data_IF_403588240784
#
_entry.id   IF_403588240784
#
_cell.length_a   1.000
_cell.length_b   1.000
_cell.length_c   1.000
_cell.angle_alpha   90.00
_cell.angle_beta   90.00
_cell.angle_gamma   90.00
#
_symmetry.space_group_name_H-M   'P 1'
#
loop_
_entity.id
_entity.type
_entity.pdbx_description
1 polymer ?
#
# COMPACT_ATOMS: atom_id res chain seq x y z
N UNK A 1 11.05 -16.82 7.91
CA UNK A 1 9.81 -15.81 7.42
C UNK A 1 9.11 -15.60 8.82
N UNK A 2 9.52 -14.27 9.10
CA UNK A 2 8.96 -13.61 9.96
C UNK A 2 7.46 -13.21 9.79
N UNK A 3 6.95 -13.96 10.57
CA UNK A 3 5.59 -14.01 10.25
C UNK A 3 3.87 -12.94 11.12
N UNK A 4 5.26 -12.70 11.53
CA UNK A 4 4.50 -11.41 13.09
C UNK A 4 4.34 -9.79 12.41
N UNK A 5 4.99 -9.64 11.36
CA UNK A 5 5.29 -8.44 11.16
C UNK A 5 3.57 -7.71 10.40
N UNK A 6 2.38 -8.26 9.96
CA UNK A 6 0.99 -8.26 9.14
C UNK A 6 0.36 -8.95 9.74
N UNK A 7 -0.33 -7.94 11.06
CA UNK A 7 -1.41 -8.05 11.88
C UNK A 7 -3.09 -7.01 11.43
N UNK A 8 -2.50 -6.09 10.90
CA UNK A 8 -3.92 -5.48 10.76
C UNK A 8 -4.14 -5.16 8.61
N UNK A 9 -5.16 -6.11 8.51
CA UNK A 9 -5.23 -5.22 6.69
C UNK A 9 -7.00 -4.84 6.94
N UNK A 10 -6.66 -3.33 6.48
CA UNK A 10 -7.69 -2.36 6.17
C UNK A 10 -8.66 -2.59 5.10
N UNK A 11 -9.72 -2.88 5.22
CA UNK A 11 -11.07 -2.76 3.95
C UNK A 11 -11.55 -1.43 3.99
N UNK A 12 -11.11 -0.92 2.62
CA UNK A 12 -11.98 0.63 2.03
C UNK A 12 -12.15 0.60 0.78
N UNK A 13 -13.72 0.94 0.58
CA UNK A 13 -13.94 1.16 -0.62
C UNK A 13 -13.74 1.98 -1.62
N UNK A 14 -12.98 2.90 -1.32
CA UNK A 14 -12.43 3.80 -2.53
C UNK A 14 -11.23 4.68 -1.71
N UNK A 15 -10.93 4.86 -0.69
CA UNK A 15 -9.71 5.55 -0.15
C UNK A 15 -8.80 5.18 0.90
N UNK A 16 -7.68 5.10 1.08
CA UNK A 16 -6.87 5.17 2.24
C UNK A 16 -5.87 5.60 2.95
N UNK A 17 -6.23 6.86 3.60
CA UNK A 17 -5.23 7.45 4.26
C UNK A 17 -4.15 7.10 5.04
N UNK A 18 -2.84 8.02 5.14
CA UNK A 18 -1.83 7.29 6.41
C UNK A 18 -1.22 8.61 6.64
N UNK A 19 -0.97 8.90 7.91
CA UNK A 19 -0.17 9.65 8.49
C UNK A 19 1.21 9.74 9.25
N UNK A 20 2.07 10.12 8.85
CA UNK A 20 3.15 10.64 9.45
C UNK A 20 3.20 11.81 10.52
N UNK A 21 3.06 11.91 11.47
CA UNK A 21 2.58 13.49 12.23
C UNK A 21 3.82 13.61 13.20
N UNK A 22 4.16 14.60 13.57
CA UNK A 22 5.29 15.08 14.76
C UNK A 22 6.68 14.90 13.95
N UNK A 23 6.92 14.66 12.43
CA UNK A 23 7.93 14.24 11.95
C UNK A 23 9.25 15.94 12.06
N UNK A 24 10.34 15.36 11.97
CA UNK A 24 11.24 16.87 11.89
C UNK A 24 11.48 16.86 10.04
N UNK A 25 11.38 18.30 9.74
CA UNK A 25 11.29 18.91 8.62
C UNK A 25 12.79 18.42 7.73
N UNK A 26 12.84 17.44 6.67
CA UNK A 26 14.15 16.89 6.11
C UNK A 26 13.83 15.77 4.97
N UNK A 27 14.94 15.21 4.74
CA UNK A 27 14.19 14.16 4.51
C UNK A 27 14.32 12.56 4.44
N UNK A 28 13.08 12.20 3.97
CA UNK A 28 13.01 10.53 5.08
C UNK A 28 12.81 9.61 3.22
N UNK A 29 13.16 8.65 3.54
CA UNK A 29 12.91 7.35 2.93
C UNK A 29 11.67 6.61 3.57
N UNK A 30 10.67 6.69 2.64
CA UNK A 30 9.19 5.78 2.98
C UNK A 30 9.44 4.58 2.09
N UNK A 31 9.17 3.18 3.17
CA UNK A 31 8.96 2.61 2.83
C UNK A 31 7.45 1.74 3.03
N UNK A 32 6.80 1.63 1.81
CA UNK A 32 5.72 0.76 1.62
C UNK A 32 5.51 -0.44 1.45
N UNK A 33 5.90 -1.52 2.29
CA UNK A 33 5.22 -3.14 2.42
C UNK A 33 4.30 -3.37 1.85
N UNK A 34 3.74 -4.41 0.78
CA UNK A 34 2.69 -4.94 0.52
C UNK A 34 2.52 -6.06 0.67
N UNK A 35 1.52 -7.11 1.28
CA UNK A 35 1.33 -8.36 1.50
C UNK A 35 -0.37 -8.70 0.81
N UNK A 36 -0.46 -9.40 0.38
CA UNK A 36 -1.20 -9.46 -0.10
C UNK A 36 -2.01 -10.85 0.69
N UNK A 37 -2.68 -11.12 1.40
CA UNK A 37 -3.23 -12.18 2.71
C UNK A 37 -4.69 -12.81 2.05
N UNK A 38 -5.60 -11.86 1.11
CA UNK A 38 -6.93 -12.39 1.63
C UNK A 38 -7.63 -13.20 -0.09
N UNK A 39 -6.83 -13.22 -0.84
CA UNK A 39 -6.97 -13.64 -2.15
C UNK A 39 -5.83 -14.94 -2.24
N UNK A 40 -6.72 -15.79 -1.83
CA UNK A 40 -5.69 -16.67 -2.44
C UNK A 40 -6.16 -17.74 -3.37
N UNK A 41 -5.11 -18.46 -4.71
CA UNK A 41 -5.02 -18.59 -6.05
C UNK A 41 -6.61 -19.48 -6.06
N UNK A 42 -7.07 -19.73 -5.10
CA UNK A 42 -8.21 -21.05 -5.14
C UNK A 42 -9.41 -20.44 -4.96
N UNK A 43 -9.74 -19.04 -4.88
CA UNK A 43 -10.81 -18.26 -4.65
C UNK A 43 -12.10 -18.17 -5.48
N UNK A 44 -12.61 -19.03 -6.31
CA UNK A 44 -13.67 -19.02 -7.15
C UNK A 44 -14.70 -18.07 -6.79
N UNK A 45 -14.45 -16.90 -6.08
CA UNK A 45 -15.44 -15.90 -5.92
C UNK A 45 -14.86 -14.12 -6.53
N UNK A 46 -16.08 -13.58 -6.93
CA UNK A 46 -15.80 -12.27 -7.25
C UNK A 46 -15.02 -11.66 -6.58
N UNK A 47 -14.42 -12.03 -5.56
CA UNK A 47 -13.45 -11.39 -4.91
C UNK A 47 -11.72 -11.82 -5.66
N UNK A 48 -11.64 -12.75 -6.43
CA UNK A 48 -10.57 -12.82 -7.22
C UNK A 48 -10.75 -11.90 -8.37
N UNK A 49 -11.47 -11.34 -8.97
CA UNK A 49 -11.52 -10.73 -10.18
C UNK A 49 -11.72 -9.45 -9.89
N UNK A 50 -11.66 -8.78 -8.52
CA UNK A 50 -11.51 -7.55 -8.76
C UNK A 50 -10.19 -6.62 -9.12
N UNK A 51 -10.27 -5.89 -9.88
CA UNK A 51 -9.06 -5.35 -10.53
C UNK A 51 -8.15 -5.01 -8.77
N UNK A 52 -7.04 -4.99 -8.54
CA UNK A 52 -6.26 -4.55 -7.44
C UNK A 52 -5.23 -3.62 -7.56
N UNK A 53 -6.23 -2.81 -8.87
CA UNK A 53 -5.27 -1.38 -9.25
C UNK A 53 -5.66 -0.38 -8.76
N UNK A 54 -4.59 0.54 -8.08
CA UNK A 54 -4.66 1.65 -7.06
C UNK A 54 -3.97 2.72 -7.86
N UNK A 55 -3.92 3.85 -7.05
CA UNK A 55 -3.14 5.26 -7.41
C UNK A 55 -2.49 5.07 -5.70
N UNK A 56 -0.95 5.17 -5.62
CA UNK A 56 -0.19 5.55 -4.74
C UNK A 56 0.13 7.52 -4.76
N UNK A 57 -0.57 7.99 -4.02
CA UNK A 57 -0.06 9.45 -3.51
C UNK A 57 1.09 9.36 -2.51
N UNK A 58 1.92 10.67 -2.54
CA UNK A 58 2.78 10.83 -1.02
C UNK A 58 2.57 12.40 -1.47
N UNK A 59 2.21 13.08 -0.23
CA UNK A 59 2.91 14.43 0.08
C UNK A 59 1.83 15.24 -1.59
N UNK A 60 0.72 14.50 -1.37
CA UNK A 60 -0.42 14.27 -3.03
C UNK A 60 0.20 14.48 -4.06
N UNK A 61 2.05 14.27 -4.46
CA UNK A 61 2.49 13.75 -5.46
C UNK A 61 2.09 12.27 -5.86
N UNK A 62 1.44 12.06 -7.00
CA UNK A 62 1.69 10.71 -7.61
C UNK A 62 2.70 9.91 -7.97
N UNK A 63 3.12 8.91 -7.14
CA UNK A 63 4.52 8.00 -7.04
C UNK A 63 4.22 6.73 -7.62
N UNK A 64 2.93 5.75 -7.91
CA UNK A 64 2.87 4.99 -8.26
C UNK A 64 1.31 5.18 -9.27
N UNK A 65 1.32 5.00 -10.37
CA UNK A 65 -0.38 4.70 -10.88
C UNK A 65 -0.74 3.64 -11.40
N UNK A 66 -1.75 2.70 -11.73
CA UNK A 66 -2.44 1.93 -11.76
C UNK A 66 -1.89 0.34 -11.32
N UNK A 67 -1.77 0.71 -9.64
CA UNK A 67 -0.37 -0.14 -9.18
C UNK A 67 -1.07 -1.90 -8.86
N UNK A 68 -0.63 -2.57 -10.40
CA UNK A 68 -1.01 -3.84 -9.03
C UNK A 68 -0.14 -4.51 -8.57
N UNK A 69 -0.89 -5.31 -7.47
CA UNK A 69 0.00 -5.78 -5.94
C UNK A 69 0.20 -7.36 -6.81
N UNK A 70 -1.05 -7.69 -7.73
CA UNK A 70 -0.64 -9.03 -7.88
C UNK A 70 0.29 -9.23 -9.39
N UNK A 71 0.44 -8.22 -9.98
CA UNK A 71 1.53 -8.33 -11.25
C UNK A 71 2.52 -8.38 -10.39
N UNK A 72 3.22 -7.35 -10.00
CA UNK A 72 4.08 -6.78 -9.13
C UNK A 72 4.68 -7.96 -8.17
N UNK A 73 3.69 -8.68 -8.13
CA UNK A 73 4.09 -10.47 -7.11
C UNK A 73 4.67 -11.44 -8.03
N UNK A 74 4.48 -11.31 -9.52
CA UNK A 74 4.84 -12.01 -10.29
C UNK A 74 3.19 -13.12 -10.39
N UNK A 75 2.65 -12.55 -10.20
CA UNK A 75 0.87 -13.29 -10.42
C UNK A 75 0.92 -14.78 -9.38
N UNK A 76 1.52 -14.47 -8.57
CA UNK A 76 1.71 -15.12 -7.38
C UNK A 76 0.97 -14.27 -5.84
N UNK A 77 -0.24 -15.28 -5.35
CA UNK A 77 -0.81 -14.89 -4.27
C UNK A 77 0.30 -15.15 -3.37
N UNK A 78 0.17 -14.22 -2.28
CA UNK A 78 0.84 -14.22 -0.88
C UNK A 78 2.40 -13.75 -0.71
N UNK A 79 2.91 -13.17 -2.06
CA UNK A 79 4.57 -12.78 -2.15
C UNK A 79 4.42 -11.34 -1.21
N UNK A 80 5.15 -10.89 0.17
CA UNK A 80 5.44 -9.53 0.47
C UNK A 80 6.49 -8.88 -0.55
N UNK A 81 6.34 -7.67 -0.86
CA UNK A 81 6.86 -7.09 -1.48
C UNK A 81 7.32 -5.67 -1.02
N UNK A 82 8.24 -4.72 -1.54
CA UNK A 82 8.14 -3.11 -1.16
C UNK A 82 8.74 -2.99 -2.19
N UNK A 83 7.89 -0.86 -1.88
CA UNK A 83 8.57 -0.38 -2.21
C UNK A 83 9.34 1.25 -1.93
N UNK A 84 9.75 1.85 -2.24
CA UNK A 84 10.81 2.53 -1.68
C UNK A 84 10.60 3.96 -2.26
N UNK A 85 10.47 5.38 -1.13
CA UNK A 85 10.36 6.79 -1.91
C UNK A 85 10.76 7.68 -1.18
N UNK A 86 12.12 8.44 -1.47
CA UNK A 86 12.48 9.87 -1.11
C UNK A 86 11.28 10.54 -0.97
N UNK A 87 10.84 11.72 -0.20
CA UNK A 87 10.72 12.40 0.16
C UNK A 87 11.15 13.61 0.92
N UNK A 88 10.74 15.06 1.07
CA UNK A 88 11.03 16.02 2.05
C UNK A 88 9.45 16.31 2.68
N UNK A 89 10.11 16.44 3.76
CA UNK A 89 8.63 16.67 5.06
C UNK A 89 9.16 18.13 5.16
N UNK A 90 8.36 18.77 5.05
CA UNK A 90 8.12 20.35 4.96
C UNK A 90 7.06 21.04 5.77
N UNK A 91 6.44 20.21 6.44
CA UNK A 91 4.93 20.56 7.45
C UNK A 91 4.84 19.62 8.64
N UNK A 92 6.12 18.92 9.24
CA UNK A 92 6.24 18.10 9.94
C UNK A 92 5.49 16.81 9.88
N UNK A 93 4.44 16.77 8.71
CA UNK A 93 3.59 15.16 8.97
C UNK A 93 3.80 14.70 7.19
N UNK A 94 4.13 13.70 7.01
CA UNK A 94 3.49 12.78 5.56
C UNK A 94 2.15 12.28 5.36
N UNK A 95 1.52 12.73 4.27
CA UNK A 95 0.31 12.08 4.07
C UNK A 95 0.98 10.88 2.76
N UNK A 96 0.19 9.88 2.96
CA UNK A 96 0.39 8.41 2.06
C UNK A 96 -1.11 8.66 1.40
N UNK A 97 -1.74 8.56 0.52
CA UNK A 97 -2.73 8.04 0.06
C UNK A 97 -2.80 7.06 -1.01
N UNK A 98 -3.51 6.09 -0.69
CA UNK A 98 -3.96 5.03 -1.86
C UNK A 98 -5.61 5.20 -2.43
N UNK A 99 -5.64 5.23 -3.53
CA UNK A 99 -6.86 5.36 -3.86
C UNK A 99 -7.37 4.52 -5.25
N UNK A 100 -8.46 4.15 -5.03
CA UNK A 100 -9.08 3.38 -6.17
C UNK A 100 -10.31 3.86 -7.06
N UNK A 101 -10.14 3.99 -8.14
CA UNK A 101 -11.26 4.86 -9.17
C UNK A 101 -12.68 3.68 -9.36
N UNK A 102 -12.71 2.60 -8.92
CA UNK A 102 -13.69 1.50 -9.29
C UNK A 102 -13.80 0.51 -7.78
N UNK A 103 -15.00 0.26 -8.04
CA UNK A 103 -15.73 -1.02 -6.95
C UNK A 103 -14.62 -1.75 -6.11
N UNK A 104 -13.35 -2.41 -5.72
CA UNK A 104 -13.00 -3.45 -5.43
C UNK A 104 -12.88 -3.34 -3.44
N UNK A 105 -13.61 -4.33 -2.88
CA UNK A 105 -13.05 -4.67 -1.71
C UNK A 105 -11.15 -5.00 -2.16
N UNK A 106 -10.48 -4.62 -1.62
CA UNK A 106 -8.69 -4.88 -1.53
C UNK A 106 -8.70 -5.07 -0.43
N UNK A 107 -8.58 -6.48 0.56
CA UNK A 107 -7.64 -7.06 1.81
C UNK A 107 -6.31 -6.76 1.75
N UNK A 108 -5.70 -6.32 1.76
CA UNK A 108 -3.96 -6.29 1.59
C UNK A 108 -3.81 -5.59 3.32
N UNK A 109 -2.46 -5.86 3.55
CA UNK A 109 -1.88 -5.64 4.13
C UNK A 109 -0.59 -4.33 3.66
N UNK A 110 -0.83 -3.03 4.36
CA UNK A 110 0.34 -2.38 4.20
C UNK A 110 0.80 -1.65 5.57
N UNK A 111 2.34 -2.31 5.33
CA UNK A 111 3.34 -1.32 6.51
C UNK A 111 3.82 -0.17 5.84
N UNK A 112 3.56 1.02 6.26
CA UNK A 112 4.72 2.15 6.42
C UNK A 112 6.12 2.10 7.12
N UNK A 113 6.86 2.17 6.66
CA UNK A 113 7.94 2.43 7.72
C UNK A 113 8.87 3.96 7.11
N UNK A 114 9.00 4.98 8.13
CA UNK A 114 9.93 6.29 7.82
C UNK A 114 10.56 6.13 8.43
N UNK A 115 11.96 6.45 7.83
CA UNK A 115 13.49 7.12 8.75
C UNK A 115 14.10 7.99 7.72
N UNK A 116 15.20 8.63 8.59
CA UNK A 116 15.76 9.45 7.52
C UNK A 116 16.75 8.96 6.57
#
# INVERSE_FOLDING_TARGET
>A
MNSELFQTARISPSSLRYYGLGLENGFYNITLQFAETAIQDSATTWESLGRRVFDIYIQGNLVLKDFDIKKEAGGMSCRAFQRQFRFEVTENYIEIHLFWAERGLVAYQLKVLMGP
#
